data_IF_418898368580
#
_entry.id   IF_418898368580
#
_cell.length_a   1.000
_cell.length_b   1.000
_cell.length_c   1.000
_cell.angle_alpha   90.00
_cell.angle_beta   90.00
_cell.angle_gamma   90.00
#
_symmetry.space_group_name_H-M   'P 1'
#
loop_
_entity.id
_entity.type
_entity.pdbx_description
1 polymer ?
#
# COMPACT_ATOMS: atom_id res chain seq x y z
N UNK A 1 7.24 -0.36 -2.39
CA UNK A 1 7.54 -0.21 -1.30
C UNK A 1 5.87 0.05 -0.39
N UNK A 2 5.39 -0.58 0.46
CA UNK A 2 4.47 -0.97 1.05
C UNK A 2 3.89 0.38 2.46
N UNK A 3 3.34 1.27 2.30
CA UNK A 3 2.90 2.61 2.92
C UNK A 3 2.05 1.10 3.95
N UNK A 4 1.64 1.28 5.00
CA UNK A 4 1.16 1.18 6.20
C UNK A 4 -0.01 1.84 6.69
N UNK A 5 -1.21 2.41 7.00
CA UNK A 5 -1.71 2.81 8.07
C UNK A 5 -2.99 2.13 9.01
N UNK A 6 -3.34 2.72 9.84
CA UNK A 6 -4.71 2.29 10.52
C UNK A 6 -5.81 2.69 9.79
N UNK A 7 -7.04 2.95 9.88
CA UNK A 7 -7.50 3.63 9.52
C UNK A 7 -8.22 4.34 10.39
N UNK A 8 -8.82 5.45 9.37
CA UNK A 8 -9.20 7.21 10.35
C UNK A 8 -8.15 8.06 10.61
N UNK A 9 -6.63 8.02 10.12
CA UNK A 9 -5.60 8.81 10.89
C UNK A 9 -5.32 9.59 9.49
N UNK A 10 -6.00 11.07 9.38
CA UNK A 10 -5.72 12.01 8.23
C UNK A 10 -4.76 12.49 7.77
N UNK A 11 -3.85 12.55 9.06
CA UNK A 11 -2.35 12.39 9.28
C UNK A 11 -1.45 11.92 8.21
N UNK A 12 -1.64 10.67 8.22
CA UNK A 12 -0.87 9.87 7.44
C UNK A 12 -1.12 9.51 6.34
N UNK A 13 -3.06 10.03 5.58
CA UNK A 13 -2.66 10.18 4.41
C UNK A 13 -2.38 11.79 3.51
N UNK A 14 -1.98 12.54 4.29
CA UNK A 14 -1.17 13.74 3.69
C UNK A 14 0.60 13.41 3.13
N UNK A 15 0.99 12.49 4.94
CA UNK A 15 2.11 12.34 4.39
C UNK A 15 2.34 11.26 3.38
N UNK A 16 1.15 10.11 3.32
CA UNK A 16 1.21 9.17 1.91
C UNK A 16 1.24 9.93 0.59
N UNK A 17 0.90 10.84 0.35
CA UNK A 17 0.75 11.85 -0.77
C UNK A 17 1.91 12.58 -0.84
N UNK A 18 2.49 12.92 0.03
CA UNK A 18 4.07 13.58 -0.33
C UNK A 18 4.93 12.63 -0.53
N UNK A 19 5.14 11.19 0.01
CA UNK A 19 5.95 10.00 -0.14
C UNK A 19 5.58 9.46 -1.87
N UNK A 20 4.27 9.57 -2.15
CA UNK A 20 4.06 9.01 -3.69
C UNK A 20 4.30 9.62 -4.29
N UNK A 21 4.64 10.90 -4.02
CA UNK A 21 5.11 11.94 -5.47
C UNK A 21 6.66 11.82 -5.35
N UNK A 22 7.43 11.44 -4.19
CA UNK A 22 8.88 11.05 -4.49
C UNK A 22 8.94 9.84 -4.86
N UNK A 23 7.98 8.65 -4.69
CA UNK A 23 8.31 7.84 -4.83
C UNK A 23 8.32 7.54 -6.22
N UNK A 24 7.03 8.60 -7.15
CA UNK A 24 6.78 8.42 -8.75
C UNK A 24 7.98 8.81 -8.98
N UNK A 25 8.62 10.00 -8.82
CA UNK A 25 9.81 10.65 -9.50
C UNK A 25 10.92 9.45 -9.19
N UNK A 26 11.77 8.68 -8.55
CA UNK A 26 12.15 7.59 -8.41
C UNK A 26 12.16 6.36 -9.02
N UNK A 27 11.11 6.35 -9.64
CA UNK A 27 10.29 4.94 -10.35
C UNK A 27 10.20 4.11 -9.56
N UNK A 28 9.81 4.00 -8.15
CA UNK A 28 9.88 2.88 -7.25
C UNK A 28 8.53 2.91 -6.56
N UNK A 29 7.85 1.64 -6.86
CA UNK A 29 6.43 1.40 -7.24
C UNK A 29 6.28 1.75 -5.14
N UNK A 30 5.08 2.14 -4.58
CA UNK A 30 4.38 2.30 -4.21
C UNK A 30 2.89 1.56 -4.06
N UNK A 31 2.39 0.53 -2.87
CA UNK A 31 1.22 0.23 -2.49
C UNK A 31 1.12 0.80 -1.06
N UNK A 32 -0.34 1.60 -0.95
CA UNK A 32 -0.26 1.90 0.30
C UNK A 32 -1.80 0.75 1.15
N UNK A 33 -1.23 0.66 2.01
CA UNK A 33 -2.38 -0.90 2.84
C UNK A 33 -3.22 -0.04 4.09
N UNK A 34 -4.76 -0.36 4.32
CA UNK A 34 -5.06 0.76 5.37
C UNK A 34 -6.09 -0.40 5.99
N UNK A 35 -5.85 -0.77 6.98
CA UNK A 35 -6.41 -1.59 7.78
C UNK A 35 -7.20 -0.71 9.09
N UNK A 36 -8.62 -1.11 9.85
CA UNK A 36 -8.78 -1.04 11.21
C UNK A 36 -8.05 -2.12 12.09
N UNK A 37 -8.84 -2.24 13.77
CA UNK A 37 -8.11 -3.19 13.95
C UNK A 37 -8.82 -4.49 14.21
N UNK A 38 -9.51 -4.72 13.20
CA UNK A 38 -10.28 -5.73 12.54
C UNK A 38 -9.94 -7.34 11.83
N UNK A 39 -9.55 -8.48 12.50
CA UNK A 39 -8.82 -9.10 12.60
C UNK A 39 -9.43 -10.31 11.56
N UNK A 40 -10.41 -9.82 11.35
CA UNK A 40 -11.12 -10.88 10.59
C UNK A 40 -11.36 -11.22 9.07
N UNK A 41 -11.55 -12.67 8.65
CA UNK A 41 -11.01 -13.22 7.38
C UNK A 41 -11.66 -11.85 6.33
N UNK A 42 -12.49 -11.92 6.82
CA UNK A 42 -13.27 -10.94 5.55
C UNK A 42 -12.15 -9.20 5.51
N UNK A 43 -12.06 -8.73 6.58
CA UNK A 43 -11.19 -7.59 6.64
C UNK A 43 -9.87 -7.72 6.12
N UNK A 44 -9.22 -9.09 6.64
CA UNK A 44 -7.88 -8.94 6.09
C UNK A 44 -7.88 -9.51 4.15
N UNK A 45 -9.07 -10.32 4.36
CA UNK A 45 -8.78 -11.39 2.80
C UNK A 45 -8.03 -10.79 1.78
N UNK A 46 -9.07 -9.24 1.68
CA UNK A 46 -8.74 -8.32 0.56
C UNK A 46 -7.12 -7.74 0.69
N UNK A 47 -6.48 -7.52 1.50
CA UNK A 47 -5.68 -6.94 1.89
C UNK A 47 -4.44 -8.05 1.29
N UNK A 48 -4.71 -9.38 1.38
CA UNK A 48 -3.69 -10.31 1.24
C UNK A 48 -3.71 -10.30 -0.45
N UNK A 49 -4.47 -10.45 -1.03
CA UNK A 49 -4.83 -10.28 -2.30
C UNK A 49 -4.58 -8.92 -3.23
N UNK A 50 -4.41 -7.82 -2.39
CA UNK A 50 -3.55 -6.94 -2.98
C UNK A 50 -2.33 -6.52 -3.03
N UNK A 51 -1.88 -7.40 -2.12
CA UNK A 51 -0.33 -7.46 -1.44
C UNK A 51 0.55 -8.44 -2.89
N UNK A 52 -0.39 -9.39 -2.98
CA UNK A 52 -0.03 -10.36 -4.16
C UNK A 52 0.09 -9.86 -5.68
N UNK A 53 -0.96 -8.90 -5.88
CA UNK A 53 -1.17 -8.31 -7.42
C UNK A 53 0.11 -7.42 -7.37
N UNK A 54 0.13 -6.95 -6.19
CA UNK A 54 1.43 -5.48 -6.14
C UNK A 54 3.14 -6.43 -6.52
N UNK A 55 3.20 -7.43 -5.75
CA UNK A 55 4.20 -8.01 -6.00
C UNK A 55 4.39 -8.78 -7.52
N UNK A 56 3.58 -8.93 -8.34
CA UNK A 56 3.31 -9.54 -9.57
C UNK A 56 3.49 -8.66 -10.57
N UNK A 57 2.73 -7.35 -10.16
CA UNK A 57 3.51 -5.79 -11.11
C UNK A 57 4.74 -5.60 -10.69
N UNK A 58 4.92 -5.55 -9.77
CA UNK A 58 6.85 -5.41 -9.01
C UNK A 58 7.52 -6.08 -10.24
N UNK A 59 7.25 -7.92 -10.50
CA UNK A 59 7.78 -8.76 -10.64
C UNK A 59 7.96 -8.21 -12.47
N UNK A 60 7.03 -8.43 -12.72
CA UNK A 60 6.88 -8.12 -14.49
C UNK A 60 7.85 -6.72 -14.83
N UNK A 61 8.10 -5.38 -14.38
CA UNK A 61 8.56 -4.28 -14.47
C UNK A 61 10.30 -4.64 -14.32
N UNK A 62 10.63 -6.13 -13.83
CA UNK A 62 11.76 -6.19 -13.92
C UNK A 62 12.67 -7.00 -14.50
N UNK A 63 11.84 -7.51 -15.38
CA UNK A 63 11.78 -8.50 -16.71
C UNK A 63 11.78 -7.45 -18.61
#
# INVERSE_FOLDING_TARGET
MIWYQLSFEEVYDLECSIVSQAMDKMNIPLLKLESSYEYSREAVGPLTTRIESFIETVRQRRS
#
